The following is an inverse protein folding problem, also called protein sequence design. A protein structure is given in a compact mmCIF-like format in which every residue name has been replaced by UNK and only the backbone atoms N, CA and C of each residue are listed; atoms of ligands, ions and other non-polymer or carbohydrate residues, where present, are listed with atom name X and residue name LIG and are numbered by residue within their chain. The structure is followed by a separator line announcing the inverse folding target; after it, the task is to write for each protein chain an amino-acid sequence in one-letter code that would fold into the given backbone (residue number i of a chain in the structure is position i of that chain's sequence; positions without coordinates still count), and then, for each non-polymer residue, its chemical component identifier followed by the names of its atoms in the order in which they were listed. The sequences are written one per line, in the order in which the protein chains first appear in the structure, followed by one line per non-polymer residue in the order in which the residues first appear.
data_IF_687879269872
#
_entry.id   IF_687879269872
#
_cell.length_a   1.000
_cell.length_b   1.000
_cell.length_c   1.000
_cell.angle_alpha   90.00
_cell.angle_beta   90.00
_cell.angle_gamma   90.00
#
_symmetry.space_group_name_H-M   'P 1'
#
loop_
_entity.id
_entity.type
_entity.pdbx_description
1 polymer ?
#
# COMPACT_ATOMS: atom_id res chain seq x y z
N UNK A 1 -13.85 -3.19 10.35
CA UNK A 1 -13.86 -2.02 9.37
C UNK A 1 -14.26 -0.67 9.87
N UNK A 2 -13.21 0.24 9.96
CA UNK A 2 -13.42 1.76 10.34
C UNK A 2 -12.96 2.99 10.18
N UNK A 3 -13.40 3.88 10.14
CA UNK A 3 -13.09 5.42 9.24
C UNK A 3 -12.28 6.03 9.74
N UNK A 4 -11.24 6.33 8.95
CA UNK A 4 -10.46 6.93 9.34
C UNK A 4 -10.35 7.97 8.58
N UNK A 5 -10.00 9.10 9.11
CA UNK A 5 -9.68 10.38 7.95
C UNK A 5 -8.04 10.46 8.03
N UNK A 6 -8.02 10.82 7.13
CA UNK A 6 -6.06 11.76 6.46
C UNK A 6 -6.16 13.14 6.12
N UNK A 7 -5.61 13.54 7.05
CA UNK A 7 -5.18 15.26 7.39
C UNK A 7 -3.76 15.19 6.42
N UNK A 8 -3.61 16.29 5.75
CA UNK A 8 -2.72 17.11 5.14
C UNK A 8 -2.18 18.08 5.85
N UNK A 9 -0.80 18.00 6.75
CA UNK A 9 -0.27 18.72 7.55
C UNK A 9 1.06 19.40 6.69
N UNK A 10 0.70 21.19 6.13
CA UNK A 10 1.81 21.41 5.49
C UNK A 10 2.34 22.46 6.32
N UNK A 11 3.44 23.54 5.94
CA UNK A 11 4.01 24.54 6.53
C UNK A 11 2.91 25.46 6.14
N UNK A 12 1.91 25.56 5.39
CA UNK A 12 0.58 26.43 5.63
C UNK A 12 -0.19 26.01 6.75
N UNK A 13 -0.37 24.83 7.27
CA UNK A 13 -1.56 24.65 7.98
C UNK A 13 -2.13 23.17 7.34
N UNK A 14 -3.16 23.09 8.21
CA UNK A 14 -3.74 21.53 8.36
C UNK A 14 -4.59 21.28 7.41
N UNK A 15 -4.78 20.75 6.63
CA UNK A 15 -5.40 20.50 5.62
C UNK A 15 -6.36 19.16 5.68
N UNK A 16 -7.77 19.32 5.86
CA UNK A 16 -8.38 18.15 6.53
C UNK A 16 -9.16 17.57 5.59
N UNK A 17 -8.92 15.95 5.49
CA UNK A 17 -10.22 15.66 4.69
C UNK A 17 -11.30 15.18 5.30
N UNK A 18 -12.26 15.55 5.00
CA UNK A 18 -13.84 15.31 5.30
C UNK A 18 -14.31 14.46 5.09
N UNK A 19 -14.14 13.26 4.03
CA UNK A 19 -14.07 12.55 3.44
C UNK A 19 -14.41 11.40 4.45
N UNK A 20 -12.92 11.08 4.92
CA UNK A 20 -12.37 10.13 5.12
C UNK A 20 -12.24 8.43 4.45
N UNK A 21 -11.58 7.86 4.72
CA UNK A 21 -12.14 6.05 4.47
C UNK A 21 -11.57 4.71 4.73
N UNK A 22 -13.20 3.95 5.02
CA UNK A 22 -13.48 2.94 5.69
C UNK A 22 -12.09 1.95 5.29
N UNK A 23 -11.22 1.63 5.98
CA UNK A 23 -10.44 0.79 6.54
C UNK A 23 -10.63 -0.29 7.26
N UNK A 24 -9.95 -1.92 7.36
CA UNK A 24 -10.22 -2.60 7.95
C UNK A 24 -9.70 -2.78 8.97
N UNK A 25 -8.34 -2.27 8.96
CA UNK A 25 -6.67 -1.69 9.95
C UNK A 25 -6.29 0.02 10.08
N UNK A 26 -5.60 0.25 11.06
CA UNK A 26 -4.85 0.93 10.99
C UNK A 26 -3.39 1.09 10.28
N UNK A 27 -3.48 -0.02 9.77
CA UNK A 27 -2.29 -0.91 9.22
C UNK A 27 -2.63 -0.33 7.85
N UNK A 28 -3.41 -0.63 6.95
CA UNK A 28 -4.08 -1.03 5.42
C UNK A 28 -4.07 0.66 5.72
N UNK A 29 -4.80 1.66 6.75
CA UNK A 29 -4.49 2.81 6.75
C UNK A 29 -3.12 3.57 5.91
N UNK A 30 -2.32 3.26 6.98
CA UNK A 30 -0.95 3.72 6.41
C UNK A 30 -0.46 3.22 5.68
N UNK A 31 -0.34 1.86 4.86
CA UNK A 31 0.12 1.61 3.66
C UNK A 31 -0.82 2.39 2.10
N UNK A 32 -1.65 2.67 2.14
CA UNK A 32 -2.47 3.64 1.33
C UNK A 32 -2.02 5.08 1.28
N UNK A 33 -1.69 5.76 2.72
CA UNK A 33 -1.04 7.04 2.83
C UNK A 33 0.53 6.62 2.11
N UNK A 34 1.27 5.85 2.48
CA UNK A 34 2.61 5.34 2.25
C UNK A 34 2.68 5.27 0.47
N UNK A 35 1.10 4.92 -0.02
CA UNK A 35 1.12 4.71 -1.87
C UNK A 35 1.26 6.11 -2.24
N UNK A 36 0.33 6.89 -1.24
CA UNK A 36 -0.13 8.65 -2.16
C UNK A 36 1.10 9.37 -2.07
N UNK A 37 1.52 9.29 -0.75
CA UNK A 37 2.95 10.37 -0.58
C UNK A 37 3.82 10.36 -1.75
N UNK A 38 4.34 9.41 -2.49
CA UNK A 38 5.30 9.88 -4.03
C UNK A 38 4.78 10.40 -5.10
N UNK A 39 3.06 10.61 -5.24
CA UNK A 39 2.31 11.20 -6.42
C UNK A 39 2.58 12.26 -5.51
N UNK A 40 1.56 12.43 -4.21
CA UNK A 40 2.02 13.91 -4.10
C UNK A 40 3.04 15.08 -3.81
N UNK A 41 4.20 14.14 -3.26
CA UNK A 41 5.79 14.73 -3.08
C UNK A 41 6.25 14.96 -4.51
N UNK A 42 5.83 15.17 -5.84
CA UNK A 42 6.16 15.37 -7.00
C UNK A 42 5.25 16.60 -7.36
N UNK A 43 4.22 16.65 -7.07
CA UNK A 43 3.17 17.65 -7.50
C UNK A 43 3.38 18.88 -6.39
N UNK A 44 3.49 18.50 -5.37
CA UNK A 44 4.04 19.37 -4.62
C UNK A 44 5.79 20.23 -4.53
N UNK A 45 6.25 19.21 -5.28
CA UNK A 45 8.20 20.12 -5.64
C UNK A 45 7.47 20.74 -6.73
N UNK A 46 6.80 20.75 -7.64
CA UNK A 46 6.55 21.22 -8.93
C UNK A 46 5.95 22.69 -8.82
N UNK A 47 5.26 22.52 -7.25
CA UNK A 47 4.71 23.77 -6.86
C UNK A 47 5.17 24.69 -6.08
N UNK A 48 6.54 24.10 -5.83
CA UNK A 48 7.84 24.95 -4.87
C UNK A 48 6.90 24.48 -3.73
N UNK A 49 6.83 23.93 -2.95
CA UNK A 49 6.21 23.28 -1.60
C UNK A 49 7.19 22.54 -0.79
N UNK A 50 7.64 22.56 0.28
CA UNK A 50 8.74 22.11 0.90
C UNK A 50 7.74 20.67 1.37
N UNK A 51 8.29 19.34 0.53
CA UNK A 51 7.91 18.55 1.14
C UNK A 51 8.55 17.91 2.21
N UNK A 52 9.73 18.33 2.85
CA UNK A 52 10.11 18.13 4.05
C UNK A 52 8.87 18.42 5.52
N UNK A 53 8.41 19.70 5.22
CA UNK A 53 7.42 20.17 6.09
C UNK A 53 6.37 19.83 6.17
N UNK A 54 6.21 18.58 5.07
CA UNK A 54 4.89 17.86 5.37
C UNK A 54 5.02 16.58 6.19
N UNK A 55 3.55 16.32 6.43
CA UNK A 55 2.96 15.02 7.08
C UNK A 55 1.46 14.68 7.02
N UNK A 56 1.04 13.01 6.88
CA UNK A 56 -0.40 12.65 6.70
C UNK A 56 -0.32 12.52 8.52
N UNK A 57 -1.36 13.07 9.01
CA UNK A 57 -2.43 12.80 10.38
C UNK A 57 -3.42 11.75 9.71
N UNK A 58 -3.35 10.74 10.18
CA UNK A 58 -4.37 9.67 10.04
C UNK A 58 -4.94 9.50 11.46
N UNK A 59 -6.23 10.14 11.23
CA UNK A 59 -7.37 9.94 12.89
C UNK A 59 -8.67 8.99 12.53
N UNK A 60 -8.71 8.59 13.65
CA UNK A 60 -10.36 8.05 13.71
C UNK A 60 -11.55 8.81 13.34
N UNK A 61 -12.83 8.09 13.62
CA UNK A 61 -14.08 8.94 13.19
C UNK A 61 -14.17 9.62 14.54
N UNK A 62 -13.53 9.66 15.74
CA UNK A 62 -13.60 10.54 16.85
C UNK A 62 -12.63 11.50 16.75
N UNK A 63 -12.20 11.64 15.72
CA UNK A 63 -11.16 12.68 15.27
C UNK A 63 -9.82 12.48 16.31
N UNK A 64 -9.92 11.00 17.26
CA UNK A 64 -8.84 10.84 17.53
C UNK A 64 -6.88 11.07 16.83
N UNK A 65 -5.87 11.48 17.28
CA UNK A 65 -5.10 10.95 15.96
C UNK A 65 -4.16 9.83 16.62
N UNK A 66 -4.18 8.84 15.76
CA UNK A 66 -3.92 7.51 15.78
C UNK A 66 -2.05 7.54 15.26
N UNK A 67 -1.96 8.16 14.17
CA UNK A 67 -0.74 8.30 13.48
C UNK A 67 -0.37 9.57 12.91
N UNK A 68 0.78 9.17 12.92
CA UNK A 68 1.26 10.89 12.28
C UNK A 68 2.84 10.34 10.98
N UNK A 69 2.89 10.46 9.96
CA UNK A 69 3.44 9.70 8.52
C UNK A 69 4.07 10.86 7.73
N UNK A 70 5.12 11.00 8.32
CA UNK A 70 6.49 12.15 7.40
C UNK A 70 6.17 11.77 5.59
N UNK A 71 6.50 12.89 5.52
CA UNK A 71 6.35 12.50 3.54
C UNK A 71 8.30 11.90 3.13
N UNK A 72 8.72 12.39 4.26
CA UNK A 72 10.47 12.25 4.24
C UNK A 72 11.09 10.81 4.66
N UNK A 73 9.99 10.07 5.53
CA UNK A 73 10.44 8.68 5.80
C UNK A 73 10.75 7.34 4.85
N UNK A 74 10.52 7.90 3.44
CA UNK A 74 10.95 7.33 2.29
C UNK A 74 12.08 8.11 1.57
N UNK A 75 12.35 9.08 1.91
CA UNK A 75 13.66 10.16 1.11
C UNK A 75 15.13 10.38 2.15
N UNK A 76 14.54 10.70 3.32
CA UNK A 76 15.77 10.63 4.30
C UNK A 76 16.34 9.17 4.98
N UNK A 77 17.66 9.21 4.42
CA UNK A 77 18.53 8.45 5.50
C UNK A 77 18.37 9.77 6.82
N UNK A 78 17.02 9.24 7.98
CA UNK A 78 16.91 9.83 8.92
C UNK A 78 17.29 11.36 9.40
N UNK A 79 16.28 12.08 8.86
CA UNK A 79 16.59 13.54 9.60
C UNK A 79 16.16 12.94 11.88
N UNK A 80 16.96 13.66 12.24
CA UNK A 80 16.73 13.79 13.69
C UNK A 80 15.56 13.68 14.53
N UNK A 81 14.85 13.34 14.12
CA UNK A 81 13.61 13.60 15.22
C UNK A 81 14.23 13.06 16.72
N UNK A 82 14.53 14.46 17.54
CA UNK A 82 14.63 14.21 19.18
C UNK A 82 13.44 13.15 19.35
N UNK A 83 13.68 11.68 19.76
CA UNK A 83 13.15 11.19 20.20
C UNK A 83 13.68 10.71 21.78
N UNK A 84 13.77 10.54 22.67
CA UNK A 84 14.15 10.27 23.89
C UNK A 84 15.06 8.97 23.67
N UNK A 85 16.34 9.06 24.32
CA UNK A 85 17.20 7.59 24.27
C UNK A 85 16.82 6.59 23.41
N UNK A 86 16.91 5.83 22.90
CA UNK A 86 16.54 4.36 22.24
C UNK A 86 17.50 4.00 23.15
N UNK A 87 16.37 3.01 23.71
CA UNK A 87 17.13 1.46 24.50
C UNK A 87 18.08 0.94 23.46
N UNK A 88 19.48 0.73 23.93
CA UNK A 88 20.10 0.11 22.90
C UNK A 88 19.73 -1.43 23.02
N UNK A 89 18.88 -1.52 21.60
CA UNK A 89 18.89 -3.40 21.38
C UNK A 89 19.94 -3.79 21.42
N UNK A 90 19.66 -4.89 22.36
CA UNK A 90 20.54 -6.41 22.26
C UNK A 90 21.04 -6.49 21.05
N UNK A 91 22.18 -7.25 20.85
CA UNK A 91 22.30 -7.64 19.82
C UNK A 91 21.50 -9.05 19.03
N UNK A 92 20.46 -9.50 20.08
CA UNK A 92 20.05 -10.71 19.86
C UNK A 92 18.42 -10.02 19.45
N UNK A 93 17.85 -8.97 19.63
CA UNK A 93 16.73 -8.74 19.25
C UNK A 93 16.73 -7.75 18.29
N UNK A 94 17.85 -7.18 17.83
CA UNK A 94 18.08 -6.91 16.26
C UNK A 94 18.52 -8.12 15.54
N UNK A 95 18.83 -9.29 15.56
CA UNK A 95 18.95 -10.59 14.92
C UNK A 95 17.69 -10.40 14.81
N UNK A 96 16.57 -11.28 15.92
CA UNK A 96 15.55 -11.43 15.66
C UNK A 96 14.64 -10.90 14.62
N UNK A 97 14.69 -9.24 14.52
CA UNK A 97 14.06 -8.54 13.96
C UNK A 97 14.40 -8.51 11.96
N UNK A 98 15.72 -8.53 12.00
CA UNK A 98 16.36 -9.17 10.56
C UNK A 98 15.76 -10.13 10.17
N UNK A 99 15.61 -11.05 11.05
CA UNK A 99 15.11 -12.61 10.99
C UNK A 99 13.27 -12.50 10.36
N UNK A 100 12.83 -11.65 10.70
CA UNK A 100 11.59 -11.11 10.85
C UNK A 100 11.26 -10.97 9.56
N UNK A 101 12.31 -9.77 9.15
CA UNK A 101 11.96 -8.83 7.70
C UNK A 101 12.35 -9.94 6.57
N UNK A 102 13.70 -10.91 6.98
CA UNK A 102 13.89 -12.26 6.07
C UNK A 102 12.69 -13.17 5.33
N UNK A 103 11.90 -13.21 6.60
CA UNK A 103 10.42 -14.08 6.31
C UNK A 103 9.58 -13.23 5.77
N UNK A 104 9.13 -12.36 6.46
CA UNK A 104 8.28 -10.95 6.01
C UNK A 104 8.81 -11.07 3.96
N UNK A 105 9.92 -11.04 3.68
CA UNK A 105 9.87 -10.62 2.37
C UNK A 105 10.05 -12.32 1.63
N UNK A 106 9.95 -13.24 1.80
CA UNK A 106 10.28 -14.78 1.45
C UNK A 106 8.51 -14.92 0.89
N UNK A 107 7.70 -14.70 2.26
CA UNK A 107 6.77 -15.00 2.07
C UNK A 107 6.00 -14.33 1.03
N UNK A 108 5.67 -12.69 0.65
CA UNK A 108 5.65 -11.65 -0.18
C UNK A 108 5.97 -12.40 -1.22
N UNK A 109 7.30 -12.90 -1.75
CA UNK A 109 7.62 -14.14 -3.01
C UNK A 109 6.39 -14.54 -2.87
N UNK A 110 6.57 -15.56 -2.24
CA UNK A 110 5.89 -16.58 -2.44
C UNK A 110 4.48 -16.82 -2.99
N UNK A 111 3.81 -15.20 -2.05
CA UNK A 111 2.21 -15.17 -2.49
C UNK A 111 2.46 -14.59 -4.13
N UNK A 112 3.58 -13.40 -4.45
CA UNK A 112 3.78 -13.04 -5.63
C UNK A 112 4.02 -13.79 -6.41
N UNK A 113 4.39 -15.21 -6.94
CA UNK A 113 3.86 -16.55 -7.26
C UNK A 113 2.72 -17.11 -7.32
N UNK A 114 2.44 -17.36 -6.59
CA UNK A 114 0.89 -17.93 -6.64
C UNK A 114 0.28 -17.13 -7.72
N UNK A 115 0.30 -16.06 -7.24
CA UNK A 115 -0.66 -15.01 -7.83
C UNK A 115 -0.73 -15.23 -9.90
N UNK A 116 0.86 -15.26 -9.89
CA UNK A 116 0.90 -14.83 -11.16
C UNK A 116 0.68 -16.40 -11.69
N UNK A 117 0.73 -17.32 -10.71
CA UNK A 117 0.36 -18.89 -11.00
C UNK A 117 -1.09 -18.79 -11.61
N UNK A 118 -2.13 -18.62 -10.75
CA UNK A 118 -3.57 -18.67 -10.69
C UNK A 118 -3.95 -17.63 -11.98
N UNK A 119 -2.95 -16.27 -12.38
CA UNK A 119 -3.28 -15.54 -13.28
C UNK A 119 -3.32 -16.73 -14.54
N UNK A 120 -1.97 -17.58 -14.50
CA UNK A 120 -1.93 -18.13 -16.28
C UNK A 120 -2.99 -19.13 -16.19
N UNK A 121 -3.61 -20.29 -14.94
CA UNK A 121 -3.99 -21.23 -14.69
C UNK A 121 -5.52 -20.47 -15.81
N UNK A 122 -6.21 -19.22 -15.46
CA UNK A 122 -6.90 -18.63 -15.26
C UNK A 122 -6.93 -18.12 -17.44
N UNK A 123 -6.06 -17.81 -17.65
CA UNK A 123 -5.67 -17.60 -18.82
C UNK A 123 -6.42 -19.02 -19.80
N UNK A 124 -5.20 -19.85 -19.50
CA UNK A 124 -5.33 -21.68 -20.08
C UNK A 124 -7.22 -21.79 -19.72
N UNK A 125 -7.56 -21.70 -18.85
CA UNK A 125 -9.23 -21.96 -18.62
C UNK A 125 -10.05 -21.45 -19.70
N UNK A 126 -9.53 -20.01 -19.70
CA UNK A 126 -10.35 -19.31 -20.74
C UNK A 126 -10.30 -19.78 -22.01
N UNK A 127 -8.95 -20.22 -22.60
CA UNK A 127 -8.75 -20.18 -23.57
C UNK A 127 -9.43 -21.86 -24.36
N UNK A 128 -9.66 -22.78 -23.68
CA UNK A 128 -9.88 -23.95 -22.93
C UNK A 128 -11.38 -23.82 -23.66
N UNK A 129 -12.29 -22.84 -22.63
CA UNK A 129 -13.63 -22.53 -23.11
C UNK A 129 -13.77 -22.18 -24.13
N UNK A 130 -12.95 -20.96 -25.02
CA UNK A 130 -13.18 -20.58 -26.58
C UNK A 130 -13.35 -21.52 -27.42
N UNK A 131 -12.21 -22.22 -27.43
CA UNK A 131 -11.82 -23.41 -28.66
C UNK A 131 -12.76 -25.02 -28.40
N UNK A 132 -13.48 -24.96 -26.78
CA UNK A 132 -14.75 -25.69 -26.85
C UNK A 132 -15.70 -25.22 -27.36
N UNK A 133 -16.03 -23.74 -27.30
CA UNK A 133 -17.35 -23.19 -27.96
C UNK A 133 -17.45 -23.21 -29.46
N UNK A 134 -16.06 -22.10 -30.02
CA UNK A 134 -15.74 -22.53 -31.21
C UNK A 134 -15.71 -24.10 -31.87
N UNK A 135 -15.60 -25.14 -31.53
CA UNK A 135 -16.04 -26.90 -31.66
C UNK A 135 -17.08 -26.75 -31.76
N UNK A 136 -18.08 -26.12 -30.86
CA UNK A 136 -19.36 -26.37 -30.37
C UNK A 136 -20.29 -25.64 -31.68
N UNK A 137 -19.74 -24.37 -32.35
CA UNK A 137 -20.52 -23.61 -33.06
C UNK A 137 -20.40 -23.86 -34.41
N UNK A 138 -18.95 -25.15 -34.96
CA UNK A 138 -18.68 -25.54 -35.74
C UNK A 138 -19.28 -26.56 -36.59
N UNK A 139 -19.69 -27.85 -35.56
CA UNK A 139 -20.68 -28.91 -35.29
C UNK A 139 -22.21 -28.48 -35.90
N UNK A 140 -22.77 -27.32 -34.60
CA UNK A 140 -24.21 -26.76 -35.27
C UNK A 140 -24.58 -25.93 -36.85
N UNK A 141 -23.24 -25.45 -37.48
CA UNK A 141 -23.25 -25.09 -38.88
C UNK A 141 -23.33 -26.32 -40.21
N UNK A 142 -23.10 -27.23 -39.18
CA UNK A 142 -22.68 -28.51 -40.57
C UNK A 142 -23.76 -29.38 -40.59
N UNK A 143 -25.27 -28.99 -39.88
CA UNK A 143 -26.59 -29.90 -39.64
C UNK A 143 -27.51 -28.81 -40.39
N UNK A 144 -27.18 -28.08 -41.43
CA UNK A 144 -28.49 -27.21 -41.79
C UNK A 144 -28.36 -27.23 -43.09
N UNK A 145 -27.05 -28.23 -43.66
CA UNK A 145 -26.56 -28.37 -45.58
C UNK A 145 -27.62 -29.39 -45.62
#
# INVERSE_FOLDING_TARGET
MTLYHFHLRTAGGLERDETGMIRPDLETAYLDVCRTIPALMTEMVREGHDPAACAFEIRDGADQLLMEVPFLERVAKRPKSRHPATPTLSPETQALFNQLDLLALAINREVTRLHDNMGRAYKQVARMRETQSNLLWSFQTWSER
#
